data_IF_278972915242
#
_entry.id   IF_278972915242
#
_cell.length_a   1.000
_cell.length_b   1.000
_cell.length_c   1.000
_cell.angle_alpha   90.00
_cell.angle_beta   90.00
_cell.angle_gamma   90.00
#
_symmetry.space_group_name_H-M   'P 1'
#
loop_
_entity.id
_entity.type
_entity.pdbx_description
1 polymer ?
#
# COMPACT_ATOMS: atom_id res chain seq x y z
N UNK A 1 -1.33 20.26 8.59
CA UNK A 1 -1.15 18.41 8.74
C UNK A 1 0.40 18.63 9.02
N UNK A 2 0.92 17.99 9.77
CA UNK A 2 2.81 17.58 9.74
C UNK A 2 3.22 16.13 9.41
N UNK A 3 4.18 16.08 9.22
CA UNK A 3 5.04 15.09 8.74
C UNK A 3 6.89 14.67 9.07
N UNK A 4 6.73 13.79 8.79
CA UNK A 4 8.51 13.34 9.40
C UNK A 4 9.08 13.63 8.10
N UNK A 5 9.89 14.32 8.39
CA UNK A 5 10.98 14.60 7.40
C UNK A 5 12.24 14.38 7.28
N UNK A 6 12.25 14.06 8.52
CA UNK A 6 14.31 13.06 8.94
C UNK A 6 13.43 12.46 10.09
N UNK A 7 14.76 11.35 10.30
CA UNK A 7 14.67 10.74 11.44
C UNK A 7 16.45 10.46 11.10
N UNK A 8 16.82 10.05 12.48
CA UNK A 8 18.15 9.29 12.97
C UNK A 8 17.88 8.63 13.89
N UNK A 9 18.32 7.28 13.66
CA UNK A 9 18.47 6.45 14.70
C UNK A 9 19.78 5.97 15.48
N UNK A 10 20.05 6.05 16.48
CA UNK A 10 21.05 5.48 17.59
C UNK A 10 20.99 4.63 18.70
N UNK A 11 21.99 3.20 18.37
CA UNK A 11 21.84 2.01 19.71
C UNK A 11 20.61 1.42 18.78
N UNK A 12 19.62 1.41 19.45
CA UNK A 12 18.26 0.15 18.91
C UNK A 12 17.60 0.91 17.91
N UNK A 13 18.07 0.28 16.65
CA UNK A 13 17.61 0.70 15.40
C UNK A 13 16.48 -0.25 14.55
N UNK A 14 15.95 -1.44 15.46
CA UNK A 14 14.97 -1.89 14.94
C UNK A 14 13.15 -1.03 14.69
N UNK A 15 13.53 0.17 15.32
CA UNK A 15 12.09 0.79 14.59
C UNK A 15 12.62 1.39 13.07
N UNK A 16 13.38 1.24 12.89
CA UNK A 16 13.45 2.07 11.29
C UNK A 16 12.58 1.64 10.38
N UNK A 17 12.39 0.58 10.33
CA UNK A 17 11.03 -0.22 9.48
C UNK A 17 10.22 0.32 9.79
N UNK A 18 9.43 0.45 10.50
CA UNK A 18 8.25 1.40 10.72
C UNK A 18 7.82 3.07 10.80
N UNK A 19 9.18 3.73 11.16
CA UNK A 19 9.17 4.96 11.19
C UNK A 19 9.73 5.09 9.35
N UNK A 20 10.48 4.46 8.93
CA UNK A 20 10.67 4.30 7.41
C UNK A 20 9.58 4.34 6.25
N UNK A 21 8.68 3.79 6.30
CA UNK A 21 6.89 3.94 6.13
C UNK A 21 6.48 5.30 6.39
N UNK A 22 6.43 5.67 7.42
CA UNK A 22 5.69 6.69 7.82
C UNK A 22 6.55 8.00 6.91
N UNK A 23 7.91 7.84 6.89
CA UNK A 23 8.51 9.07 5.69
C UNK A 23 8.29 8.65 4.44
N UNK A 24 8.52 8.19 4.15
CA UNK A 24 8.15 7.37 2.58
C UNK A 24 6.71 7.77 2.54
N UNK A 25 6.27 7.22 2.59
CA UNK A 25 4.59 7.22 2.27
C UNK A 25 3.72 8.27 2.79
N UNK A 26 4.42 10.06 3.44
CA UNK A 26 4.17 10.95 4.04
C UNK A 26 2.80 10.81 4.85
N UNK A 27 3.11 9.59 5.62
CA UNK A 27 1.74 9.52 6.60
C UNK A 27 1.65 10.24 7.49
N UNK A 28 0.65 10.92 8.22
CA UNK A 28 0.33 11.85 9.86
C UNK A 28 1.21 11.67 10.69
N UNK A 29 2.42 12.53 10.74
CA UNK A 29 3.07 12.04 12.09
C UNK A 29 2.33 12.72 13.33
N UNK A 30 1.67 13.16 12.88
CA UNK A 30 0.72 14.40 14.45
C UNK A 30 0.28 12.80 16.00
N UNK A 31 -0.25 11.64 15.15
CA UNK A 31 -0.47 10.71 16.01
C UNK A 31 0.38 9.58 16.88
N UNK A 32 1.64 9.87 16.32
CA UNK A 32 3.09 9.28 16.89
C UNK A 32 3.42 10.29 18.12
N UNK A 33 4.03 11.75 17.98
CA UNK A 33 3.79 12.37 19.01
C UNK A 33 5.35 11.31 19.20
N UNK A 34 5.25 11.45 20.44
CA UNK A 34 6.22 10.81 21.86
C UNK A 34 6.48 9.31 21.11
N UNK A 35 5.43 9.01 20.67
CA UNK A 35 5.68 7.18 20.16
C UNK A 35 6.91 7.09 19.00
N UNK A 36 7.03 8.03 17.96
CA UNK A 36 8.46 8.07 17.57
C UNK A 36 9.66 7.69 18.13
N UNK A 37 9.60 7.58 19.06
CA UNK A 37 11.04 7.55 20.35
C UNK A 37 10.84 6.52 20.93
N UNK A 38 9.41 5.23 20.87
CA UNK A 38 9.94 4.02 21.29
C UNK A 38 10.36 3.19 20.41
N UNK A 39 11.53 2.57 21.34
CA UNK A 39 12.20 1.12 20.57
C UNK A 39 11.61 0.25 20.40
N UNK A 40 12.04 -0.62 19.10
CA UNK A 40 11.82 -1.88 18.97
C UNK A 40 11.08 -1.99 17.41
N UNK A 41 11.23 -3.22 17.32
CA UNK A 41 10.52 -3.38 15.76
C UNK A 41 8.99 -3.17 15.37
N UNK A 42 8.36 -3.10 16.41
CA UNK A 42 6.97 -2.94 16.51
C UNK A 42 6.19 -1.55 16.58
N UNK A 43 5.96 -1.42 15.64
CA UNK A 43 4.74 0.39 15.75
C UNK A 43 4.15 0.54 17.14
N UNK A 44 4.20 1.52 18.01
CA UNK A 44 3.16 1.53 18.60
C UNK A 44 1.45 1.77 18.71
N UNK A 45 1.49 2.06 17.08
CA UNK A 45 0.18 2.38 16.46
C UNK A 45 0.43 2.10 14.91
N UNK A 46 -0.81 1.26 14.79
CA UNK A 46 -0.63 0.51 13.35
C UNK A 46 -0.06 1.52 12.18
N UNK A 47 0.86 0.99 11.56
CA UNK A 47 1.74 1.73 10.32
C UNK A 47 0.91 1.07 9.26
N UNK A 48 0.10 2.14 8.30
CA UNK A 48 -0.31 1.45 7.43
C UNK A 48 0.56 2.26 5.73
N UNK A 49 1.20 1.61 5.56
CA UNK A 49 1.86 1.80 4.04
C UNK A 49 0.84 1.80 2.84
N UNK A 50 1.36 3.20 2.33
CA UNK A 50 0.29 3.25 1.12
C UNK A 50 0.56 1.98 -0.04
N UNK A 51 1.44 1.12 0.26
CA UNK A 51 1.60 0.29 -0.73
C UNK A 51 2.39 0.67 -2.14
N UNK A 52 2.78 -0.71 -2.62
CA UNK A 52 3.71 -0.09 -4.24
C UNK A 52 2.62 0.45 -5.32
N UNK A 53 2.98 1.60 -5.79
CA UNK A 53 2.40 1.81 -7.17
C UNK A 53 2.44 0.67 -8.12
N UNK A 54 1.29 0.18 -8.63
CA UNK A 54 1.22 -0.99 -10.24
C UNK A 54 0.39 -0.03 -10.67
N UNK A 55 -0.24 0.58 -11.01
CA UNK A 55 -0.65 1.76 -12.16
C UNK A 55 -0.12 3.15 -11.85
N UNK A 56 0.85 3.83 -12.92
CA UNK A 56 1.23 5.17 -12.90
C UNK A 56 0.36 5.75 -12.94
N UNK A 57 -0.30 5.67 -14.53
CA UNK A 57 -1.41 6.61 -15.01
C UNK A 57 -2.38 7.15 -13.80
N UNK A 58 -3.25 6.34 -13.21
CA UNK A 58 -4.19 6.29 -12.13
C UNK A 58 -3.34 6.88 -10.64
N UNK A 59 -2.13 6.64 -10.46
CA UNK A 59 -1.48 6.15 -8.93
C UNK A 59 -1.99 5.49 -8.30
N UNK A 60 -2.74 3.96 -8.79
CA UNK A 60 -3.44 2.99 -8.21
C UNK A 60 -2.13 2.06 -7.62
N UNK A 61 -2.37 1.38 -6.25
CA UNK A 61 -1.05 0.62 -5.59
C UNK A 61 -2.07 -0.68 -5.54
N UNK A 62 -1.08 -1.53 -4.69
CA UNK A 62 -1.06 -2.73 -4.83
C UNK A 62 -2.67 -3.29 -3.87
N UNK A 63 -2.12 -2.56 -2.88
CA UNK A 63 -3.26 -1.98 -1.64
C UNK A 63 -4.39 -1.91 -2.02
N UNK A 64 -4.62 -0.80 -2.69
CA UNK A 64 -5.87 -0.40 -3.58
C UNK A 64 -6.54 -1.74 -4.50
N UNK A 65 -5.69 -2.25 -5.08
CA UNK A 65 -6.37 -3.86 -5.52
C UNK A 65 -6.72 -4.66 -4.71
N UNK A 66 -6.06 -5.00 -3.31
CA UNK A 66 -6.20 -6.32 -2.97
C UNK A 66 -7.46 -6.02 -2.06
N UNK A 67 -7.87 -4.37 -1.91
CA UNK A 67 -8.78 -4.01 -1.18
C UNK A 67 -9.78 -4.08 -2.04
N UNK A 68 -9.67 -3.45 -3.04
CA UNK A 68 -11.06 -3.55 -4.29
C UNK A 68 -10.85 -5.02 -4.72
N UNK A 69 -9.91 -6.15 -4.82
CA UNK A 69 -10.74 -7.27 -5.12
C UNK A 69 -11.24 -8.07 -3.76
N UNK A 70 -10.86 -7.96 -2.75
CA UNK A 70 -11.82 -8.55 -1.39
C UNK A 70 -12.97 -8.27 -1.53
N UNK A 71 -13.32 -7.16 -2.20
CA UNK A 71 -14.61 -6.73 -2.02
C UNK A 71 -15.62 -7.52 -3.61
N UNK A 72 -14.69 -7.54 -4.39
CA UNK A 72 -15.54 -8.71 -5.93
C UNK A 72 -15.46 -10.04 -5.34
N UNK A 73 -16.35 -10.94 -6.39
CA UNK A 73 -16.45 -12.33 -6.48
C UNK A 73 -16.90 -12.23 -7.75
N UNK A 74 -16.18 -13.55 -8.13
CA UNK A 74 -16.96 -13.77 -9.71
C UNK A 74 -15.59 -14.56 -10.37
N UNK A 75 -15.31 -15.18 -11.73
CA UNK A 75 -14.41 -15.56 -12.26
C UNK A 75 -13.21 -14.34 -12.41
N UNK A 76 -11.65 -14.58 -12.63
CA UNK A 76 -10.81 -13.55 -12.88
C UNK A 76 -11.14 -12.96 -13.99
N UNK A 77 -11.86 -12.86 -15.06
CA UNK A 77 -12.29 -11.73 -15.85
C UNK A 77 -13.25 -10.77 -14.95
N UNK A 78 -14.11 -11.18 -14.35
CA UNK A 78 -15.49 -10.43 -13.95
C UNK A 78 -14.62 -9.81 -12.43
N UNK A 79 -13.04 -10.23 -11.87
CA UNK A 79 -12.92 -9.46 -11.27
C UNK A 79 -11.67 -8.24 -11.74
N UNK A 80 -11.27 -8.57 -12.87
CA UNK A 80 -10.40 -7.57 -13.49
C UNK A 80 -11.31 -6.68 -14.00
N UNK A 81 -12.77 -6.46 -14.81
CA UNK A 81 -13.59 -5.93 -15.50
C UNK A 81 -13.81 -4.94 -14.15
N UNK A 82 -14.22 -5.15 -12.72
CA UNK A 82 -14.77 -4.58 -11.93
C UNK A 82 -13.21 -3.88 -11.18
N UNK A 83 -12.44 -4.07 -11.10
CA UNK A 83 -11.13 -3.22 -11.12
C UNK A 83 -10.65 -2.19 -11.87
N UNK A 84 -11.07 -2.65 -12.71
CA UNK A 84 -10.95 -1.52 -14.58
C UNK A 84 -12.09 -1.01 -13.90
N UNK A 85 -13.22 -0.81 -14.12
CA UNK A 85 -14.00 0.32 -13.83
C UNK A 85 -14.09 1.37 -12.40
N UNK A 86 -13.73 0.44 -11.61
CA UNK A 86 -13.51 1.40 -9.92
C UNK A 86 -11.89 2.15 -10.41
N UNK A 87 -11.00 1.36 -10.38
CA UNK A 87 -9.75 1.92 -10.37
C UNK A 87 -9.13 2.15 -11.58
N UNK A 88 -10.04 2.17 -12.88
CA UNK A 88 -9.44 2.82 -13.74
C UNK A 88 -7.74 2.06 -14.05
N UNK A 89 -7.37 1.26 -13.70
CA UNK A 89 -5.90 0.41 -14.02
C UNK A 89 -5.64 -0.15 -14.90
N UNK A 90 -4.90 -0.05 -16.36
CA UNK A 90 -4.51 -1.10 -17.31
C UNK A 90 -5.56 -0.28 -18.69
N UNK A 91 -6.29 0.68 -18.01
CA UNK A 91 -7.36 1.37 -19.46
C UNK A 91 -6.90 2.82 -20.41
N UNK A 92 -5.31 3.36 -19.73
CA UNK A 92 -4.94 4.23 -20.15
C UNK A 92 -3.35 3.60 -21.54
N UNK A 93 -2.54 3.74 -20.52
CA UNK A 93 -0.90 2.82 -21.40
C UNK A 93 -0.82 1.77 -21.11
N UNK A 94 -2.05 0.95 -20.71
CA UNK A 94 -1.80 -0.50 -20.73
C UNK A 94 -0.13 -1.36 -19.50
N UNK A 95 0.38 -0.32 -19.41
CA UNK A 95 1.54 -1.28 -19.21
C UNK A 95 1.59 -1.74 -17.72
N UNK A 96 1.03 -1.52 -16.50
CA UNK A 96 -0.01 -2.65 -15.36
C UNK A 96 -0.90 -3.84 -15.65
N UNK A 97 -1.45 -4.03 -17.18
CA UNK A 97 -2.30 -4.70 -17.07
C UNK A 97 -1.90 -6.12 -16.68
N UNK A 98 -0.45 -6.61 -17.30
CA UNK A 98 0.36 -8.28 -17.13
C UNK A 98 -0.11 -8.41 -15.55
N UNK A 99 1.00 -7.15 -14.70
CA UNK A 99 1.15 -7.37 -13.08
C UNK A 99 -0.86 -7.63 -12.42
N UNK A 100 -1.68 -6.90 -12.92
CA UNK A 100 -3.27 -6.76 -12.42
C UNK A 100 -3.95 -8.12 -12.45
N UNK A 101 -3.47 -8.79 -13.47
CA UNK A 101 -3.45 -10.01 -14.09
C UNK A 101 -2.98 -11.09 -13.44
N UNK A 102 -2.29 -10.86 -13.29
CA UNK A 102 -1.44 -11.77 -12.04
C UNK A 102 -1.88 -11.67 -10.55
N UNK A 103 -2.23 -10.48 -10.10
CA UNK A 103 -2.83 -10.40 -9.48
C UNK A 103 -4.19 -10.98 -8.53
N UNK A 104 -4.66 -11.19 -10.07
CA UNK A 104 -6.43 -11.23 -9.77
C UNK A 104 -6.16 -12.77 -9.93
N UNK A 105 -5.37 -13.15 -10.67
CA UNK A 105 -5.50 -14.87 -10.43
C UNK A 105 -4.92 -15.21 -8.87
N UNK A 106 -3.38 -14.71 -8.44
CA UNK A 106 -3.56 -15.17 -7.52
C UNK A 106 -4.61 -14.99 -5.98
N UNK A 107 -5.42 -13.92 -6.22
CA UNK A 107 -6.45 -14.11 -5.42
C UNK A 107 -7.59 -14.79 -5.48
N UNK A 108 -7.90 -15.64 -6.70
CA UNK A 108 -8.94 -16.53 -7.41
C UNK A 108 -8.42 -17.91 -6.87
N UNK A 109 -7.15 -17.87 -6.86
CA UNK A 109 -6.30 -18.80 -6.42
C UNK A 109 -6.72 -19.94 -4.79
N UNK A 110 -7.14 -18.19 -3.94
CA UNK A 110 -6.55 -18.48 -3.06
C UNK A 110 -8.50 -18.73 -2.24
N UNK A 111 -8.94 -18.22 -3.26
CA UNK A 111 -10.76 -18.60 -2.71
C UNK A 111 -11.32 -20.19 -3.16
#
# INVERSE_FOLDING_TARGET
>A
MRFLRLFLLAGDTRSEAWIKTLLQDKLPAQNYGRLLLVPGSQAPIAVQSRGKTICTCFNVTDVAIQDALSLTKGTAEQCLSALQDTLKCGTNCGSCAPEIKRMVLAHNSKT
#
